data_IF_556644871533
#
_entry.id   IF_556644871533
#
_cell.length_a   1.000
_cell.length_b   1.000
_cell.length_c   1.000
_cell.angle_alpha   90.00
_cell.angle_beta   90.00
_cell.angle_gamma   90.00
#
_symmetry.space_group_name_H-M   'P 1'
#
loop_
_entity.id
_entity.type
_entity.pdbx_description
1 polymer ?
#
# COMPACT_ATOMS: atom_id res chain seq x y z
N UNK A 1 -3.90 13.54 -12.79
CA UNK A 1 -2.68 13.85 -12.17
C UNK A 1 -3.12 13.12 -11.05
N UNK A 2 -2.59 12.38 -10.53
CA UNK A 2 -2.86 11.48 -9.18
C UNK A 2 -1.94 12.25 -8.08
N UNK A 3 -2.59 13.28 -7.33
CA UNK A 3 -2.03 13.94 -6.30
C UNK A 3 -0.96 13.43 -4.96
N UNK A 4 -0.66 12.14 -5.31
CA UNK A 4 -0.24 11.58 -3.95
C UNK A 4 0.93 10.73 -5.08
N UNK A 5 2.32 10.49 -4.68
CA UNK A 5 3.49 10.09 -5.24
C UNK A 5 3.69 9.01 -4.50
N UNK A 6 3.12 8.51 -3.20
CA UNK A 6 3.12 7.63 -2.91
C UNK A 6 1.95 7.24 -1.59
N UNK A 7 1.81 5.88 -1.38
CA UNK A 7 0.45 5.13 -0.66
C UNK A 7 1.37 4.35 0.63
N UNK A 8 1.10 4.99 1.92
CA UNK A 8 1.29 4.54 2.83
C UNK A 8 0.41 3.47 3.29
N UNK A 9 0.38 1.73 3.76
CA UNK A 9 -0.46 0.75 3.92
C UNK A 9 -0.21 0.49 5.27
N UNK A 10 -1.35 0.82 5.63
CA UNK A 10 -1.58 0.13 7.50
C UNK A 10 -2.43 -1.08 7.28
N UNK A 11 -1.80 -1.84 9.01
CA UNK A 11 -2.43 -2.76 9.38
C UNK A 11 -2.22 -3.03 10.63
N UNK A 12 -3.20 -3.16 11.47
CA UNK A 12 -3.16 -3.05 12.81
C UNK A 12 -2.58 -2.15 13.34
N UNK A 13 -2.78 -1.19 13.40
CA UNK A 13 -2.34 -0.14 13.69
C UNK A 13 -0.53 0.30 13.91
N UNK A 14 -0.17 -0.29 12.54
CA UNK A 14 1.71 -0.25 11.90
C UNK A 14 1.30 0.23 10.70
N UNK A 15 1.93 0.44 10.19
CA UNK A 15 2.76 0.79 8.67
C UNK A 15 3.57 -0.73 8.51
N UNK A 16 3.31 -0.69 7.21
CA UNK A 16 3.06 -2.31 6.80
C UNK A 16 4.61 -2.14 5.08
N UNK A 17 3.62 -0.73 4.68
CA UNK A 17 4.88 -0.40 3.80
C UNK A 17 4.51 0.79 3.29
N UNK A 18 5.35 1.39 2.37
CA UNK A 18 4.99 2.49 1.46
C UNK A 18 5.32 2.07 0.13
N UNK A 19 4.26 2.23 -1.01
CA UNK A 19 4.67 1.89 -2.39
C UNK A 19 3.82 3.31 -3.25
N UNK A 20 4.60 2.71 -4.10
CA UNK A 20 4.48 3.91 -5.46
C UNK A 20 2.75 3.80 -5.70
N UNK A 21 2.48 5.66 -6.03
CA UNK A 21 1.26 5.42 -6.23
C UNK A 21 0.61 4.61 -7.95
N UNK A 22 1.53 4.35 -8.66
CA UNK A 22 1.19 3.41 -9.74
C UNK A 22 1.19 1.50 -9.53
N UNK A 23 1.62 1.82 -8.10
CA UNK A 23 1.49 0.31 -7.50
C UNK A 23 0.63 -0.47 -7.99
N UNK A 24 0.36 -1.98 -8.96
CA UNK A 24 -0.81 -2.77 -8.92
C UNK A 24 -1.90 -2.90 -8.15
N UNK A 25 -2.87 -2.64 -8.33
CA UNK A 25 -4.24 -2.92 -7.49
C UNK A 25 -4.40 -4.51 -6.09
N UNK A 26 -3.83 -5.45 -7.54
CA UNK A 26 -3.79 -6.55 -7.18
C UNK A 26 -2.45 -6.42 -5.65
N UNK A 27 -1.33 -6.33 -5.89
CA UNK A 27 -0.32 -5.42 -4.74
C UNK A 27 -0.87 -5.17 -3.42
N UNK A 28 -1.16 -3.85 -3.82
CA UNK A 28 -1.97 -3.09 -3.03
C UNK A 28 -2.84 -3.86 -2.17
N UNK A 29 -4.19 -4.46 -2.78
CA UNK A 29 -4.87 -5.31 -2.00
C UNK A 29 -4.15 -6.57 -1.25
N UNK A 30 -3.41 -7.02 -1.19
CA UNK A 30 -2.32 -7.86 -0.34
C UNK A 30 -1.84 -7.81 0.59
N UNK A 31 -0.73 -6.29 0.64
CA UNK A 31 -0.60 -5.47 1.66
C UNK A 31 -1.87 -4.78 2.37
N UNK A 32 -3.18 -4.70 1.93
CA UNK A 32 -3.94 -4.58 2.85
C UNK A 32 -4.61 -5.61 3.62
N UNK A 33 -4.75 -6.57 3.13
CA UNK A 33 -5.18 -8.11 3.89
C UNK A 33 -4.36 -8.41 4.54
N UNK A 34 -2.74 -7.46 4.80
CA UNK A 34 -1.52 -8.31 6.02
C UNK A 34 -1.15 -8.88 5.47
N UNK A 35 -0.71 -9.34 4.28
CA UNK A 35 0.14 -10.28 3.18
C UNK A 35 1.26 -9.48 2.70
N UNK A 36 2.08 -9.60 3.71
CA UNK A 36 3.55 -8.65 3.91
C UNK A 36 4.33 -9.06 2.37
N UNK A 37 5.05 -8.03 1.47
CA UNK A 37 5.40 -7.88 0.23
C UNK A 37 6.85 -8.46 0.76
#
# INVERSE_FOLDING_TARGET
>A
MALADRIAVMYRGKIVGIVDANTDRAKLGQMMAGVAA
#
